data_IF_596952216868
#
_entry.id   IF_596952216868
#
_cell.length_a   1.000
_cell.length_b   1.000
_cell.length_c   1.000
_cell.angle_alpha   90.00
_cell.angle_beta   90.00
_cell.angle_gamma   90.00
#
_symmetry.space_group_name_H-M   'P 1'
#
loop_
_entity.id
_entity.type
_entity.pdbx_description
1 polymer ?
#
# COMPACT_ATOMS: atom_id res chain seq x y z
N UNK A 1 -12.84 10.19 38.65
CA UNK A 1 -12.25 8.48 38.38
C UNK A 1 -13.07 8.37 37.29
N UNK A 2 -12.50 8.85 35.80
CA UNK A 2 -13.15 8.11 34.39
C UNK A 2 -13.13 6.75 34.57
N UNK A 3 -14.07 6.00 34.42
CA UNK A 3 -13.66 4.60 34.17
C UNK A 3 -13.24 4.94 32.58
N UNK A 4 -12.01 4.30 31.98
CA UNK A 4 -11.74 3.90 31.26
C UNK A 4 -12.11 2.98 30.82
N UNK A 5 -13.28 3.13 29.96
CA UNK A 5 -14.17 1.64 28.90
C UNK A 5 -13.01 1.11 28.41
N UNK A 6 -13.06 -0.75 28.76
CA UNK A 6 -12.02 -1.73 28.21
C UNK A 6 -12.42 -1.75 26.42
N UNK A 7 -11.39 -1.27 25.94
CA UNK A 7 -11.94 -1.49 24.29
C UNK A 7 -11.83 -2.76 24.07
N UNK A 8 -12.94 -3.59 23.30
CA UNK A 8 -13.02 -4.90 22.87
C UNK A 8 -11.64 -5.56 22.23
N UNK A 9 -10.72 -5.91 22.57
CA UNK A 9 -9.55 -6.44 22.22
C UNK A 9 -9.96 -7.61 21.11
N UNK A 10 -10.07 -7.60 19.49
CA UNK A 10 -10.30 -9.23 18.75
C UNK A 10 -9.50 -9.94 18.64
N UNK A 11 -9.54 -11.11 18.55
CA UNK A 11 -8.88 -12.20 17.45
C UNK A 11 -8.56 -11.87 15.78
N UNK A 12 -7.44 -12.63 15.71
CA UNK A 12 -7.66 -12.48 14.02
C UNK A 12 -8.66 -13.05 13.53
N UNK A 13 -8.96 -14.36 13.79
CA UNK A 13 -10.38 -15.17 13.41
C UNK A 13 -11.33 -14.38 13.36
N UNK A 14 -11.90 -13.76 15.00
CA UNK A 14 -12.85 -12.91 15.32
C UNK A 14 -12.83 -11.59 13.87
N UNK A 15 -11.28 -10.95 13.74
CA UNK A 15 -11.28 -10.03 12.98
C UNK A 15 -12.37 -10.49 11.68
N UNK A 16 -11.14 -11.56 10.74
CA UNK A 16 -11.52 -11.95 9.45
C UNK A 16 -12.93 -12.70 9.57
N UNK A 17 -13.54 -13.14 10.28
CA UNK A 17 -15.05 -13.09 10.26
C UNK A 17 -16.15 -11.77 10.41
N UNK A 18 -15.67 -10.72 10.88
CA UNK A 18 -16.76 -9.68 11.06
C UNK A 18 -16.29 -9.39 9.94
N UNK A 19 -15.02 -8.69 9.13
CA UNK A 19 -14.25 -8.42 7.74
C UNK A 19 -15.34 -8.82 6.50
N UNK A 20 -15.47 -10.67 6.30
CA UNK A 20 -16.40 -11.18 5.25
C UNK A 20 -17.42 -10.71 5.41
N UNK A 21 -18.42 -10.32 6.42
CA UNK A 21 -19.72 -10.40 6.78
C UNK A 21 -19.65 -9.03 6.83
N UNK A 22 -18.92 -8.12 6.79
CA UNK A 22 -19.18 -6.83 6.46
C UNK A 22 -19.80 -6.40 5.52
N UNK A 23 -20.27 -4.94 5.41
CA UNK A 23 -20.41 -3.87 3.96
C UNK A 23 -19.24 -3.10 3.59
N UNK A 24 -18.50 -3.04 4.67
CA UNK A 24 -17.39 -1.52 4.82
C UNK A 24 -16.23 -2.52 5.22
N UNK A 25 -14.93 -2.60 4.14
CA UNK A 25 -13.97 -2.94 5.07
C UNK A 25 -13.54 -1.96 6.12
N UNK A 26 -12.74 -3.00 6.73
CA UNK A 26 -11.92 -2.67 7.80
C UNK A 26 -10.39 -3.06 7.99
N UNK A 27 -9.45 -2.56 8.70
CA UNK A 27 -8.06 -2.96 8.93
C UNK A 27 -8.30 -3.45 10.40
N UNK A 28 -7.19 -4.44 10.91
CA UNK A 28 -6.90 -4.75 12.46
C UNK A 28 -5.39 -4.83 12.25
N UNK A 29 -4.93 -4.43 13.42
CA UNK A 29 -3.52 -4.17 13.68
C UNK A 29 -3.79 -4.48 15.98
N UNK A 30 -2.87 -5.30 16.07
CA UNK A 30 -2.99 -5.65 17.30
C UNK A 30 -4.22 -5.53 18.69
N UNK A 31 -5.41 -6.71 17.94
CA UNK A 31 -6.94 -6.29 18.28
C UNK A 31 -7.79 -5.92 18.34
N UNK A 32 -7.34 -4.08 17.41
CA UNK A 32 -7.90 -3.19 17.15
C UNK A 32 -8.79 -3.21 15.71
N UNK A 33 -9.97 -2.61 15.42
CA UNK A 33 -10.41 -2.74 13.98
C UNK A 33 -10.30 -0.86 13.57
N UNK A 34 -10.28 -0.91 12.42
CA UNK A 34 -9.95 0.30 12.38
C UNK A 34 -11.00 0.55 10.72
N UNK A 35 -11.95 0.90 10.72
CA UNK A 35 -12.84 1.27 9.72
C UNK A 35 -12.10 2.10 9.04
N UNK A 36 -12.03 1.86 7.59
CA UNK A 36 -12.01 2.21 6.46
C UNK A 36 -12.70 4.18 5.75
N UNK A 37 -12.03 4.96 5.32
CA UNK A 37 -13.17 5.75 4.67
C UNK A 37 -13.00 5.64 3.27
N UNK A 38 -13.73 6.87 2.95
CA UNK A 38 -13.57 7.17 1.56
C UNK A 38 -12.57 7.79 0.82
N UNK A 39 -11.89 7.72 -0.25
CA UNK A 39 -10.64 8.58 -0.65
C UNK A 39 -11.26 9.70 -1.40
N UNK A 40 -10.09 10.97 -1.57
CA UNK A 40 -10.11 11.84 -2.38
C UNK A 40 -10.37 11.51 -3.73
N UNK A 41 -10.45 12.48 -4.73
CA UNK A 41 -10.72 12.36 -6.13
C UNK A 41 -9.04 11.90 -6.16
N UNK A 42 -7.99 13.58 -6.06
CA UNK A 42 -6.78 13.15 -6.23
C UNK A 42 -6.16 11.83 -6.22
N UNK A 43 -6.29 11.02 -4.83
CA UNK A 43 -6.05 9.99 -4.18
C UNK A 43 -6.51 8.68 -5.55
N UNK A 44 -8.04 8.87 -5.62
CA UNK A 44 -8.23 7.75 -6.88
C UNK A 44 -7.42 7.80 -8.22
N UNK A 45 -7.63 8.99 -8.60
CA UNK A 45 -6.93 9.18 -10.07
C UNK A 45 -5.64 8.77 -9.74
N UNK A 46 -4.49 9.10 -8.10
CA UNK A 46 -3.25 8.35 -8.82
C UNK A 46 -2.92 7.17 -8.71
N UNK A 47 -4.27 6.25 -8.09
CA UNK A 47 -4.41 4.77 -8.02
C UNK A 47 -4.74 4.16 -9.76
N UNK A 48 -5.63 4.91 -10.09
CA UNK A 48 -6.11 5.03 -11.48
C UNK A 48 -4.37 4.71 -12.43
N UNK A 49 -3.87 6.01 -12.31
CA UNK A 49 -2.50 5.84 -13.05
C UNK A 49 -1.57 5.06 -12.67
N UNK A 50 -1.30 5.02 -11.49
CA UNK A 50 -0.08 3.90 -11.33
C UNK A 50 -0.54 2.64 -11.69
N UNK A 51 -1.91 1.59 -11.16
CA UNK A 51 -2.55 0.60 -11.98
C UNK A 51 -2.58 0.68 -13.56
N UNK A 52 -2.60 1.70 -14.05
CA UNK A 52 -2.22 1.53 -15.97
C UNK A 52 -1.15 1.53 -16.14
N UNK A 53 -0.12 2.15 -15.22
CA UNK A 53 1.22 2.15 -15.39
C UNK A 53 2.00 1.32 -15.30
N UNK A 54 1.67 0.31 -14.06
CA UNK A 54 2.53 -1.10 -13.68
C UNK A 54 1.89 -1.92 -14.21
N UNK A 55 0.32 -2.08 -14.70
CA UNK A 55 -0.30 -2.99 -15.42
C UNK A 55 0.23 -3.32 -16.95
N UNK A 56 0.41 -1.85 -16.89
CA UNK A 56 1.13 -2.18 -18.82
C UNK A 56 2.45 -2.87 -19.38
N UNK A 57 3.17 -2.77 -17.85
CA UNK A 57 4.34 -3.06 -17.99
C UNK A 57 4.78 -4.17 -17.44
N UNK A 58 4.01 -4.89 -16.54
CA UNK A 58 3.93 -6.07 -15.96
C UNK A 58 3.52 -7.38 -17.33
N UNK A 59 2.35 -6.54 -18.03
CA UNK A 59 1.17 -7.26 -18.60
C UNK A 59 1.85 -9.08 -18.99
N UNK A 60 3.55 -9.08 -19.69
CA UNK A 60 4.57 -10.25 -20.03
C UNK A 60 5.17 -10.61 -19.11
N UNK A 61 5.02 -9.99 -17.32
CA UNK A 61 5.88 -10.61 -16.26
C UNK A 61 4.97 -11.39 -15.68
N UNK A 62 5.68 -12.36 -15.17
CA UNK A 62 4.92 -12.73 -14.01
C UNK A 62 4.91 -12.52 -12.52
N UNK A 63 4.10 -11.14 -12.57
CA UNK A 63 3.60 -10.65 -11.96
C UNK A 63 1.71 -10.10 -12.02
N UNK A 64 1.21 -9.86 -10.64
CA UNK A 64 -0.28 -9.52 -10.54
C UNK A 64 -0.33 -8.25 -9.65
N UNK A 65 -1.16 -7.47 -10.01
CA UNK A 65 -1.23 -6.36 -9.29
C UNK A 65 -2.94 -6.41 -9.19
N UNK A 66 -3.16 -6.06 -7.72
CA UNK A 66 -3.93 -5.75 -6.82
C UNK A 66 -4.26 -4.78 -6.36
N UNK A 67 -5.39 -4.03 -6.34
CA UNK A 67 -5.82 -2.29 -5.89
C UNK A 67 -6.69 -2.82 -5.10
N UNK A 68 -6.26 -2.07 -3.91
CA UNK A 68 -7.42 -1.32 -2.69
C UNK A 68 -8.40 -2.66 -2.26
N UNK A 69 -8.64 -3.75 -2.79
CA UNK A 69 -9.16 -5.06 -2.79
C UNK A 69 -8.66 -6.31 -1.71
N UNK A 70 -7.55 -6.26 -2.24
CA UNK A 70 -6.77 -7.51 -1.54
C UNK A 70 -6.40 -7.05 -0.39
N UNK A 71 -6.57 -7.36 0.72
CA UNK A 71 -5.98 -7.36 2.08
C UNK A 71 -4.43 -8.25 2.16
N UNK A 72 -3.70 -7.63 2.72
CA UNK A 72 -2.19 -7.92 2.88
C UNK A 72 -2.30 -8.39 4.41
N UNK A 73 -1.47 -9.56 4.87
CA UNK A 73 -1.41 -10.03 6.09
C UNK A 73 0.31 -9.43 6.63
N UNK A 74 0.19 -8.62 7.09
CA UNK A 74 1.86 -8.64 8.11
C UNK A 74 1.76 -9.74 9.31
N UNK A 75 2.14 -10.58 9.22
CA UNK A 75 1.96 -12.03 10.18
C UNK A 75 2.91 -11.50 11.52
N UNK A 76 4.28 -10.97 11.19
CA UNK A 76 5.13 -10.74 12.87
C UNK A 76 4.67 -9.56 13.38
N UNK A 77 3.53 -9.07 12.74
CA UNK A 77 2.81 -7.51 13.31
C UNK A 77 1.64 -8.15 14.20
N UNK A 78 0.65 -9.13 13.48
CA UNK A 78 -0.38 -9.54 13.71
C UNK A 78 -1.54 -8.51 13.08
N UNK A 79 -1.45 -7.86 12.21
CA UNK A 79 -2.38 -7.04 11.53
C UNK A 79 -2.30 -7.70 9.84
N UNK A 80 -3.76 -7.11 9.45
CA UNK A 80 -3.98 -6.98 8.42
C UNK A 80 -4.55 -5.80 7.83
N UNK A 81 -4.18 -5.45 6.46
CA UNK A 81 -3.93 -3.96 5.86
C UNK A 81 -4.65 -3.94 4.48
N UNK A 82 -5.07 -3.07 3.93
CA UNK A 82 -5.17 -3.03 2.53
C UNK A 82 -4.90 -2.14 1.53
N UNK A 83 -3.44 -2.17 1.49
CA UNK A 83 -2.91 -1.25 0.50
C UNK A 83 -3.51 -0.59 -0.59
N UNK A 84 -3.47 0.57 -1.40
CA UNK A 84 -3.87 0.97 -1.93
C UNK A 84 -3.37 0.47 -3.28
N UNK A 85 -2.14 0.11 -3.47
CA UNK A 85 -2.12 -1.41 -4.61
C UNK A 85 -0.46 -2.09 -3.79
N UNK A 86 -1.04 -4.00 -4.49
CA UNK A 86 0.06 -4.99 -4.01
C UNK A 86 0.43 -5.48 -5.28
N UNK A 87 1.77 -5.77 -5.40
CA UNK A 87 2.01 -6.38 -6.46
C UNK A 87 2.81 -7.59 -5.63
N UNK A 88 2.11 -8.58 -6.22
CA UNK A 88 2.56 -10.11 -6.08
C UNK A 88 3.30 -10.66 -7.38
N UNK A 89 5.02 -11.31 -7.51
CA UNK A 89 5.37 -11.63 -8.41
C UNK A 89 5.91 -12.91 -8.13
N UNK A 90 5.44 -14.20 -9.15
CA UNK A 90 5.09 -15.79 -8.76
C UNK A 90 4.20 -16.41 -8.53
N UNK A 91 4.27 -17.31 -7.50
CA UNK A 91 2.86 -17.96 -7.05
C UNK A 91 2.20 -17.29 -6.37
N UNK A 92 1.23 -16.24 -5.54
CA UNK A 92 0.78 -15.62 -5.18
C UNK A 92 0.15 -16.81 -4.09
N UNK A 93 0.38 -16.69 -2.31
CA UNK A 93 0.30 -17.04 -2.01
C UNK A 93 -0.81 -16.47 -0.56
N UNK A 94 -1.90 -17.58 -0.02
CA UNK A 94 -2.92 -16.80 0.68
C UNK A 94 -3.09 -17.72 1.73
N UNK A 95 -3.76 -16.99 2.70
CA UNK A 95 -3.67 -17.35 4.14
C UNK A 95 -4.66 -18.28 4.53
N UNK A 96 -5.92 -18.68 3.83
CA UNK A 96 -6.70 -19.66 3.41
C UNK A 96 -7.34 -19.96 2.43
N UNK A 97 -8.14 -20.98 2.35
CA UNK A 97 -8.87 -21.28 0.97
C UNK A 97 -9.77 -20.04 0.51
N UNK A 98 -10.22 -18.77 0.81
CA UNK A 98 -10.87 -17.52 0.68
C UNK A 98 -10.26 -16.81 -0.44
N UNK A 99 -9.38 -16.81 -0.93
CA UNK A 99 -8.09 -16.05 -1.19
C UNK A 99 -7.92 -15.15 -1.43
N UNK A 100 -8.65 -14.05 0.12
CA UNK A 100 -9.12 -12.81 0.22
C UNK A 100 -7.70 -12.02 1.10
N UNK A 101 -6.59 -12.48 1.27
CA UNK A 101 -5.46 -12.01 2.11
C UNK A 101 -4.37 -13.00 1.41
N UNK A 102 -3.37 -12.24 1.15
CA UNK A 102 -2.56 -12.39 0.47
C UNK A 102 -1.28 -12.08 1.75
N UNK A 103 -0.24 -13.49 1.12
CA UNK A 103 1.04 -13.10 2.20
C UNK A 103 2.28 -13.09 1.84
N UNK A 104 2.31 -13.14 0.89
CA UNK A 104 3.84 -12.54 0.06
C UNK A 104 3.64 -11.26 -1.14
N UNK A 105 3.20 -10.25 -0.87
CA UNK A 105 3.68 -9.18 -1.63
C UNK A 105 5.06 -9.09 -1.96
N UNK A 106 5.36 -8.50 -3.41
CA UNK A 106 6.81 -8.16 -3.41
C UNK A 106 7.25 -6.11 -3.47
N UNK A 107 5.59 -5.68 -4.23
CA UNK A 107 5.90 -4.22 -3.77
C UNK A 107 4.22 -4.28 -3.25
N UNK A 108 4.75 -2.82 -2.12
CA UNK A 108 3.58 -2.18 -1.88
C UNK A 108 3.25 -0.59 -2.06
N UNK A 109 2.53 -0.14 -2.21
CA UNK A 109 1.82 1.24 -2.25
C UNK A 109 0.75 1.74 -1.72
N UNK A 110 1.37 2.87 -0.66
CA UNK A 110 0.19 3.68 -0.19
C UNK A 110 0.35 5.15 -0.72
N UNK A 111 -0.90 5.67 -1.12
CA UNK A 111 -1.18 6.85 -1.58
C UNK A 111 -2.05 8.14 -0.34
N UNK A 112 -0.55 8.73 0.38
CA UNK A 112 -0.74 9.54 1.30
C UNK A 112 -1.53 10.19 1.72
N UNK A 113 -2.46 10.48 2.67
CA UNK A 113 -3.66 11.40 2.82
C UNK A 113 -3.60 12.07 4.40
N UNK A 114 -4.35 13.36 4.61
CA UNK A 114 -4.01 13.82 5.78
C UNK A 114 -4.45 13.13 7.24
N UNK A 115 -5.25 12.19 6.79
CA UNK A 115 -5.45 11.24 7.67
C UNK A 115 -4.65 10.13 8.22
N UNK A 116 -3.91 9.49 7.25
CA UNK A 116 -3.35 8.13 7.15
C UNK A 116 -1.46 8.31 6.98
N UNK A 117 -1.39 9.60 6.95
CA UNK A 117 0.35 9.87 6.29
C UNK A 117 1.16 9.26 7.01
N UNK A 118 1.32 9.73 8.59
CA UNK A 118 1.86 9.14 10.10
C UNK A 118 1.68 7.50 10.52
N UNK A 119 0.63 7.13 10.00
CA UNK A 119 0.25 5.79 9.83
C UNK A 119 1.31 5.08 8.70
N UNK A 120 1.05 5.62 7.94
CA UNK A 120 1.74 5.19 6.08
C UNK A 120 3.37 5.15 6.39
N UNK A 121 4.18 5.99 7.34
CA UNK A 121 5.43 5.91 7.22
C UNK A 121 5.79 5.68 8.45
N UNK A 122 5.05 5.73 9.42
CA UNK A 122 5.56 4.92 10.52
C UNK A 122 5.12 3.50 11.20
N UNK A 123 3.90 3.43 11.51
CA UNK A 123 3.27 1.88 11.99
C UNK A 123 3.24 0.97 10.91
N UNK A 124 2.45 1.12 9.85
CA UNK A 124 1.96 0.67 8.27
C UNK A 124 3.62 -0.10 7.74
N UNK A 125 4.55 0.88 7.99
CA UNK A 125 6.37 -0.04 7.31
C UNK A 125 6.59 -0.05 8.25
N UNK A 126 6.62 -0.57 9.76
CA UNK A 126 6.97 -0.84 10.93
C UNK A 126 6.77 -2.58 10.41
N UNK A 127 5.23 -2.64 10.12
CA UNK A 127 4.54 -3.97 9.98
C UNK A 127 4.83 -4.91 8.64
N UNK A 128 5.32 -3.68 7.67
CA UNK A 128 5.39 -4.40 6.59
C UNK A 128 6.49 -4.87 5.84
N UNK A 129 7.29 -4.06 6.54
CA UNK A 129 8.83 -4.41 6.42
C UNK A 129 9.24 -5.86 7.33
N UNK A 130 8.39 -6.44 8.22
CA UNK A 130 8.79 -7.57 8.72
C UNK A 130 8.23 -8.84 7.65
N UNK A 131 7.54 -8.23 6.44
CA UNK A 131 6.93 -9.07 5.80
C UNK A 131 8.40 -9.60 4.10
N UNK A 132 8.76 -11.12 4.50
CA UNK A 132 9.75 -11.45 3.95
C UNK A 132 9.66 -11.61 2.27
N UNK A 133 8.57 -11.12 1.70
CA UNK A 133 8.84 -11.20 0.04
C UNK A 133 8.64 -9.83 -0.09
N UNK A 134 8.76 -9.12 0.66
CA UNK A 134 8.15 -7.73 0.39
C UNK A 134 9.66 -6.64 0.12
N UNK A 135 10.11 -6.09 -1.17
CA UNK A 135 11.20 -6.16 -1.57
C UNK A 135 10.99 -4.00 -1.63
N UNK A 136 9.90 -3.85 -1.99
CA UNK A 136 9.28 -2.35 -2.08
C UNK A 136 8.97 -1.61 -1.19
N UNK A 137 8.38 -0.76 -0.69
CA UNK A 137 7.20 -0.07 -0.43
C UNK A 137 7.46 1.41 -1.05
N UNK A 138 6.04 2.18 -1.56
CA UNK A 138 5.89 3.25 -1.89
C UNK A 138 5.61 3.94 -1.02
N UNK A 139 5.52 5.30 -0.70
CA UNK A 139 4.67 6.22 -0.23
C UNK A 139 4.58 7.53 -1.03
N UNK A 140 3.09 7.69 -1.85
CA UNK A 140 2.83 8.66 -3.22
C UNK A 140 2.48 9.71 -2.55
N UNK A 141 2.96 10.96 -2.61
CA UNK A 141 1.97 12.06 -2.17
C UNK A 141 0.86 12.37 -2.92
N UNK A 142 -0.07 13.31 -2.93
CA UNK A 142 -1.35 13.54 -3.19
C UNK A 142 -1.28 15.23 -3.36
N UNK A 143 -0.06 15.47 -2.87
CA UNK A 143 -0.14 17.36 -3.02
C UNK A 143 1.16 17.61 -3.60
N UNK A 144 2.12 16.58 -4.04
CA UNK A 144 3.30 17.28 -4.36
C UNK A 144 3.94 15.69 -5.85
N UNK A 145 4.38 16.15 -6.39
CA UNK A 145 4.68 15.20 -7.77
C UNK A 145 6.21 14.39 -6.94
N UNK A 146 6.06 13.66 -5.95
CA UNK A 146 6.63 13.13 -5.01
C UNK A 146 6.37 11.83 -4.70
N UNK A 147 7.61 11.10 -4.59
CA UNK A 147 7.22 9.21 -4.18
C UNK A 147 8.62 9.52 -3.52
N UNK A 148 8.30 8.24 -2.21
CA UNK A 148 9.30 7.88 -1.19
C UNK A 148 9.13 6.63 -1.88
N UNK A 149 10.68 6.08 -1.96
CA UNK A 149 10.64 4.54 -1.91
C UNK A 149 11.70 4.27 -0.84
N UNK A 150 10.85 3.50 -0.38
CA UNK A 150 11.66 1.98 0.66
C UNK A 150 12.26 0.54 0.29
N UNK A 151 13.58 0.63 -0.65
CA UNK A 151 13.74 -0.55 -0.77
C UNK A 151 14.73 -1.43 0.12
N UNK A 152 14.30 -2.60 0.10
CA UNK A 152 14.89 -3.33 0.94
C UNK A 152 16.51 -3.63 0.88
N UNK A 153 17.60 -3.51 1.78
CA UNK A 153 18.51 -4.12 1.17
C UNK A 153 19.16 -5.25 2.40
N UNK A 154 20.41 -5.96 1.69
CA UNK A 154 20.91 -6.92 3.17
C UNK A 154 20.89 -6.62 4.42
N UNK A 155 20.93 -4.98 5.09
CA UNK A 155 20.71 -5.05 6.07
C UNK A 155 19.99 -3.98 6.64
N UNK A 156 18.52 -4.03 6.04
CA UNK A 156 17.92 -2.79 6.16
C UNK A 156 16.94 -2.00 5.33
N UNK A 157 16.62 -1.22 5.03
CA UNK A 157 16.34 -0.70 4.10
C UNK A 157 16.05 0.85 3.68
N UNK A 158 16.43 1.16 2.21
CA UNK A 158 16.91 2.55 2.09
C UNK A 158 16.15 3.47 1.45
N UNK A 159 15.40 4.29 2.34
CA UNK A 159 14.71 5.18 1.51
C UNK A 159 15.61 6.14 0.49
N UNK A 160 14.47 6.83 -0.44
CA UNK A 160 15.23 7.47 -1.89
C UNK A 160 13.64 8.00 -1.64
N UNK A 161 13.95 9.07 -2.06
CA UNK A 161 12.64 10.63 -2.49
C UNK A 161 13.38 11.19 -3.64
N UNK A 162 11.93 11.02 -4.41
CA UNK A 162 11.69 11.44 -5.79
C UNK A 162 10.62 12.65 -6.29
N UNK A 163 11.90 13.52 -6.64
CA UNK A 163 10.64 14.74 -6.85
C UNK A 163 10.92 15.42 -7.88
N UNK A 164 9.75 15.97 -8.43
CA UNK A 164 9.08 17.01 -9.45
C UNK A 164 8.75 15.85 -10.95
N UNK A 165 8.20 16.76 -11.73
CA UNK A 165 7.47 15.99 -12.92
C UNK A 165 7.79 15.65 -13.87
N UNK A 166 9.37 15.78 -13.98
CA UNK A 166 10.57 15.12 -15.29
C UNK A 166 11.30 13.85 -14.18
N UNK A 167 11.02 14.07 -13.19
CA UNK A 167 11.10 12.57 -12.59
C UNK A 167 11.25 11.31 -12.77
N UNK A 168 12.05 10.10 -12.65
CA UNK A 168 11.76 9.00 -12.48
C UNK A 168 11.60 7.83 -11.32
N UNK A 169 11.11 6.98 -11.02
CA UNK A 169 11.27 6.27 -9.96
C UNK A 169 11.73 4.79 -10.84
N UNK A 170 12.70 4.37 -10.34
CA UNK A 170 12.91 3.09 -11.20
C UNK A 170 12.25 2.24 -10.11
N UNK A 171 11.89 0.94 -9.86
CA UNK A 171 11.23 0.07 -9.08
C UNK A 171 12.14 -1.54 -9.75
N UNK A 172 13.17 -1.85 -8.99
CA UNK A 172 13.78 -3.13 -9.21
C UNK A 172 13.16 -4.54 -9.07
N UNK A 173 12.75 -4.30 -7.64
CA UNK A 173 12.10 -5.64 -7.89
C UNK A 173 11.29 -6.32 -8.24
N UNK A 174 10.25 -5.62 -9.05
CA UNK A 174 9.76 -5.92 -10.49
C UNK A 174 10.05 -5.35 -11.95
N UNK A 175 11.01 -4.68 -11.76
CA UNK A 175 11.79 -4.21 -13.04
C UNK A 175 10.84 -2.99 -13.80
N UNK A 176 10.27 -2.40 -12.85
CA UNK A 176 9.44 -1.53 -13.49
C UNK A 176 9.65 0.11 -13.46
N UNK A 177 9.39 1.20 -13.96
CA UNK A 177 9.48 2.41 -13.89
C UNK A 177 8.48 3.61 -13.49
N UNK A 178 7.77 4.51 -13.24
CA UNK A 178 7.40 5.33 -12.94
C UNK A 178 7.75 6.61 -13.13
N UNK A 179 6.94 7.54 -14.18
CA UNK A 179 7.65 8.61 -14.66
C UNK A 179 6.60 9.68 -14.16
N UNK A 180 6.94 10.24 -12.57
CA UNK A 180 5.93 10.79 -12.29
C UNK A 180 5.76 11.92 -12.91
N UNK A 181 5.62 12.40 -14.01
CA UNK A 181 4.49 13.12 -15.20
C UNK A 181 3.09 12.50 -15.39
N UNK A 182 3.58 11.10 -15.82
CA UNK A 182 2.59 10.09 -15.89
C UNK A 182 1.65 9.67 -14.66
N UNK A 183 2.12 9.38 -13.41
CA UNK A 183 1.67 9.30 -12.12
C UNK A 183 0.94 10.49 -12.00
N UNK A 184 0.87 11.52 -12.14
CA UNK A 184 0.77 13.20 -11.84
C UNK A 184 -0.73 13.33 -12.62
N UNK A 185 -0.67 12.20 -13.79
CA UNK A 185 -1.75 13.36 -15.12
C UNK A 185 -2.66 13.52 -14.89
N UNK A 186 -3.43 14.59 -15.08
CA UNK A 186 -4.63 15.41 -14.16
C UNK A 186 -5.10 15.17 -12.85
N UNK A 187 -4.04 15.27 -12.50
CA UNK A 187 -3.85 15.23 -10.98
C UNK A 187 -3.65 16.39 -10.23
N UNK A 188 -2.16 16.79 -10.50
CA UNK A 188 -1.26 18.31 -10.42
C UNK A 188 -1.08 19.08 -11.60
N UNK A 189 -1.42 20.24 -11.29
CA UNK A 189 -1.17 21.18 -13.07
C UNK A 189 0.59 21.49 -12.48
N UNK A 190 1.50 21.09 -14.27
CA UNK A 190 2.42 21.17 -14.44
C UNK A 190 3.11 22.71 -14.31
N UNK A 191 3.89 23.24 -13.21
CA UNK A 191 4.20 24.73 -13.94
C UNK A 191 4.65 25.27 -15.17
N UNK A 192 3.61 26.18 -16.01
CA UNK A 192 3.86 26.67 -17.35
C UNK A 192 5.31 27.31 -17.22
N UNK A 193 6.13 26.17 -18.20
CA UNK A 193 7.24 27.38 -18.59
C UNK A 193 7.05 28.88 -18.89
N UNK A 194 7.25 29.78 -18.24
CA UNK A 194 7.58 30.93 -18.69
C UNK A 194 8.62 31.37 -20.27
#
# INVERSE_FOLDING_TARGET
MSAVLAEKLYSAEEYLALERAAEYKSEYADGLIYAMTGVSWEHSLIASNLSRILGNQLLDRPCEIHIADMRVKAALARSYRYPDIAVVCGKPEFEDGHFDTLLNPTLLVEILSPSTEASDRGRKFAEYRGIPSLLEYLLVSQELPRIERYARQAEGWLLTVVEGFDATVKLDAIGCALDLREVYRKVLEEPRAE
#
